data_IF_186587979064
#
_entry.id   IF_186587979064
#
_cell.length_a   1.000
_cell.length_b   1.000
_cell.length_c   1.000
_cell.angle_alpha   90.00
_cell.angle_beta   90.00
_cell.angle_gamma   90.00
#
_symmetry.space_group_name_H-M   'P 1'
#
loop_
_entity.id
_entity.type
_entity.pdbx_description
1 polymer ?
#
# COMPACT_ATOMS: atom_id res chain seq x y z
N UNK A 1 7.48 -24.66 1.91
CA UNK A 1 7.37 -26.04 2.28
C UNK A 1 5.94 -26.64 1.25
N UNK A 2 6.48 -27.48 0.48
CA UNK A 2 5.77 -28.45 -0.29
C UNK A 2 4.74 -29.10 0.87
N UNK A 3 3.46 -28.25 0.59
CA UNK A 3 2.47 -28.91 1.37
C UNK A 3 1.59 -30.02 0.14
N UNK A 4 1.98 -31.40 0.64
CA UNK A 4 1.71 -32.59 0.39
C UNK A 4 0.84 -33.20 1.26
N UNK A 5 -0.66 -32.92 0.59
CA UNK A 5 -2.00 -33.46 1.05
C UNK A 5 -2.60 -32.35 0.67
N UNK A 6 -4.00 -33.73 0.95
CA UNK A 6 -5.53 -32.46 0.63
C UNK A 6 -6.06 -31.80 2.07
N UNK A 7 -5.51 -32.27 3.05
CA UNK A 7 -6.03 -31.51 4.47
C UNK A 7 -5.39 -29.89 4.30
N UNK A 8 -4.12 -29.99 3.50
CA UNK A 8 -3.18 -28.61 3.86
C UNK A 8 -3.99 -27.65 2.48
N UNK A 9 -4.63 -28.45 1.69
CA UNK A 9 -4.96 -27.83 0.60
C UNK A 9 -6.58 -27.30 0.90
N UNK A 10 -7.30 -27.97 2.16
CA UNK A 10 -7.95 -27.49 2.28
C UNK A 10 -8.40 -26.37 3.59
N UNK A 11 -7.07 -26.40 4.06
CA UNK A 11 -7.08 -25.24 4.83
C UNK A 11 -6.79 -23.67 3.85
N UNK A 12 -5.97 -23.72 2.73
CA UNK A 12 -5.66 -22.99 1.78
C UNK A 12 -7.02 -22.47 1.38
N UNK A 13 -7.60 -23.33 1.15
CA UNK A 13 -9.10 -22.87 0.32
C UNK A 13 -9.99 -22.01 1.20
N UNK A 14 -9.83 -22.25 2.62
CA UNK A 14 -10.88 -21.77 3.71
C UNK A 14 -10.37 -20.47 4.25
N UNK A 15 -8.69 -20.58 4.07
CA UNK A 15 -7.91 -18.79 4.52
C UNK A 15 -8.15 -17.97 3.67
N UNK A 16 -8.63 -16.91 4.26
CA UNK A 16 -9.22 -15.61 3.43
C UNK A 16 -10.93 -15.37 2.94
N UNK A 17 -11.41 -16.96 3.43
CA UNK A 17 -12.62 -16.81 2.31
C UNK A 17 -13.82 -15.96 3.24
N UNK A 18 -13.27 -15.62 4.63
CA UNK A 18 -14.09 -14.37 5.36
C UNK A 18 -15.33 -15.26 5.77
N UNK A 19 -15.83 -16.36 6.29
CA UNK A 19 -16.84 -16.90 6.35
C UNK A 19 -17.82 -17.02 5.78
N UNK A 20 -17.30 -16.57 3.82
CA UNK A 20 -18.33 -17.06 2.95
C UNK A 20 -18.39 -18.60 1.97
N UNK A 21 -17.38 -19.75 2.82
CA UNK A 21 -17.37 -20.81 2.57
C UNK A 21 -17.43 -22.06 3.39
N UNK A 22 -17.38 -21.56 4.68
CA UNK A 22 -17.78 -22.36 6.22
C UNK A 22 -17.93 -21.52 7.20
N UNK A 23 -18.56 -22.28 8.45
CA UNK A 23 -18.80 -21.89 9.51
C UNK A 23 -16.94 -22.68 10.20
N UNK A 24 -16.10 -21.57 11.44
CA UNK A 24 -15.08 -22.24 11.98
C UNK A 24 -15.53 -22.78 13.51
N UNK A 25 -16.03 -23.82 13.85
CA UNK A 25 -16.01 -23.98 14.88
C UNK A 25 -14.93 -24.36 16.30
N UNK A 26 -13.55 -24.82 15.45
CA UNK A 26 -12.18 -25.03 16.13
C UNK A 26 -10.91 -24.63 15.04
N UNK A 27 -9.97 -23.60 15.32
CA UNK A 27 -9.16 -23.23 14.60
C UNK A 27 -7.51 -23.51 15.32
N UNK A 28 -6.65 -24.38 15.07
CA UNK A 28 -5.54 -23.98 15.26
C UNK A 28 -4.37 -23.50 14.73
N UNK A 29 -3.62 -22.26 14.98
CA UNK A 29 -2.88 -21.43 14.27
C UNK A 29 -1.10 -21.30 14.91
N UNK A 30 -0.66 -21.05 13.83
CA UNK A 30 0.84 -20.89 14.84
C UNK A 30 0.97 -19.26 14.73
N UNK A 31 1.54 -18.91 15.96
CA UNK A 31 1.76 -18.05 16.83
C UNK A 31 2.95 -17.56 16.04
N UNK A 32 3.04 -15.51 15.72
CA UNK A 32 4.23 -14.94 16.22
C UNK A 32 5.05 -14.64 17.31
N UNK A 33 6.16 -14.56 17.21
CA UNK A 33 6.80 -14.18 18.57
C UNK A 33 6.13 -12.35 18.65
N UNK A 34 5.99 -12.36 20.04
CA UNK A 34 5.73 -10.59 19.90
C UNK A 34 6.80 -9.71 19.66
N UNK A 35 6.40 -8.82 18.79
CA UNK A 35 7.59 -7.59 18.29
C UNK A 35 7.87 -6.40 19.73
N UNK A 36 9.39 -6.35 19.53
CA UNK A 36 10.27 -5.40 20.54
C UNK A 36 9.61 -4.15 20.73
N UNK A 37 9.92 -2.79 21.13
CA UNK A 37 9.61 -1.82 21.06
C UNK A 37 10.08 -1.72 19.55
N UNK A 38 8.77 -0.72 18.74
CA UNK A 38 8.93 -0.11 18.06
C UNK A 38 9.69 1.43 17.73
N UNK A 39 11.01 1.21 16.27
CA UNK A 39 11.27 2.73 16.23
C UNK A 39 10.87 2.76 14.53
N UNK A 40 10.87 3.69 13.99
CA UNK A 40 10.58 4.17 12.86
C UNK A 40 11.77 5.17 12.03
N UNK A 41 11.82 4.71 10.91
CA UNK A 41 12.78 5.19 9.68
C UNK A 41 11.73 5.73 8.97
N UNK A 42 11.48 6.99 8.70
CA UNK A 42 11.12 8.02 8.01
C UNK A 42 11.75 8.36 6.45
N UNK A 43 11.65 7.38 5.43
CA UNK A 43 12.76 7.98 4.67
C UNK A 43 11.82 8.54 3.66
N UNK A 44 12.41 9.90 3.39
CA UNK A 44 11.92 10.88 2.37
C UNK A 44 12.92 10.93 1.11
N UNK A 45 12.07 11.02 -0.25
CA UNK A 45 12.03 10.77 -1.30
C UNK A 45 11.55 12.43 -2.45
N UNK A 46 12.68 12.32 -3.33
CA UNK A 46 12.26 13.65 -4.66
C UNK A 46 11.20 13.03 -5.06
N UNK A 47 11.21 11.85 -5.60
CA UNK A 47 9.81 11.57 -6.29
C UNK A 47 9.25 10.41 -5.94
N UNK A 48 8.26 10.76 -6.53
CA UNK A 48 7.16 8.96 -6.13
C UNK A 48 7.43 8.10 -6.22
N UNK A 49 8.24 7.71 -7.71
CA UNK A 49 8.93 6.70 -8.40
C UNK A 49 10.23 6.41 -7.84
N UNK A 50 11.06 7.24 -7.37
CA UNK A 50 12.43 6.66 -6.86
C UNK A 50 11.42 5.92 -5.14
N UNK A 51 10.57 6.54 -4.72
CA UNK A 51 10.20 5.83 -3.12
C UNK A 51 9.19 4.44 -3.68
N UNK A 52 8.56 4.26 -4.56
CA UNK A 52 8.14 2.82 -5.23
C UNK A 52 9.63 2.26 -5.30
N UNK A 53 10.10 2.08 -6.41
CA UNK A 53 11.73 1.91 -6.48
C UNK A 53 12.70 1.19 -5.49
N UNK A 54 12.82 2.49 -4.45
CA UNK A 54 13.35 2.15 -3.11
C UNK A 54 12.87 1.31 -2.19
N UNK A 55 11.47 0.69 -1.97
CA UNK A 55 10.68 -0.23 -1.85
C UNK A 55 11.45 -1.85 -1.71
N UNK A 56 11.74 -1.98 -2.98
CA UNK A 56 12.17 -3.52 -3.21
C UNK A 56 13.62 -3.34 -2.28
N UNK A 57 14.79 -2.62 -2.11
CA UNK A 57 16.04 -2.27 -1.63
C UNK A 57 15.41 -2.44 0.05
N UNK A 58 14.85 -1.73 0.71
CA UNK A 58 14.54 -1.40 1.82
C UNK A 58 13.67 -2.62 2.34
N UNK A 59 13.40 -3.22 2.00
CA UNK A 59 12.43 -4.50 2.16
C UNK A 59 13.75 -5.79 2.92
N UNK A 60 15.02 -5.01 2.41
CA UNK A 60 16.14 -6.48 2.30
C UNK A 60 16.72 -6.60 3.66
N UNK A 61 16.49 -5.25 4.50
CA UNK A 61 16.18 -5.02 5.83
C UNK A 61 15.55 -5.34 6.93
N UNK A 62 14.79 -6.26 6.63
CA UNK A 62 13.73 -7.12 7.25
C UNK A 62 12.99 -6.42 8.20
N UNK A 63 12.31 -5.41 7.17
CA UNK A 63 11.25 -4.39 8.61
C UNK A 63 10.32 -4.95 8.52
N UNK A 64 9.76 -4.78 9.85
CA UNK A 64 8.22 -5.09 10.19
C UNK A 64 6.96 -4.46 9.51
N UNK A 65 7.70 -3.65 8.88
CA UNK A 65 6.35 -3.05 7.35
C UNK A 65 7.51 -1.64 6.84
N UNK A 66 7.03 -1.69 5.85
CA UNK A 66 7.02 -0.09 4.80
C UNK A 66 5.48 0.22 4.29
N UNK A 67 5.91 1.49 4.52
CA UNK A 67 4.46 2.19 4.20
C UNK A 67 4.42 3.21 3.66
N UNK A 68 3.99 3.56 2.56
CA UNK A 68 3.89 4.99 1.83
C UNK A 68 2.87 6.26 2.39
N UNK A 69 3.15 7.24 2.31
CA UNK A 69 2.80 8.27 2.50
C UNK A 69 2.93 9.99 1.81
N UNK A 70 2.27 9.69 0.60
CA UNK A 70 2.09 10.66 -0.51
C UNK A 70 2.52 11.98 -0.60
N UNK A 71 2.55 12.88 -1.17
CA UNK A 71 2.51 14.56 -1.02
C UNK A 71 1.05 14.91 -1.09
N UNK A 72 0.27 14.46 -1.34
CA UNK A 72 -0.92 14.80 -1.38
C UNK A 72 -1.47 14.59 0.45
N UNK A 73 -1.02 13.40 0.76
CA UNK A 73 -1.55 13.28 2.63
C UNK A 73 -0.47 14.58 2.98
N UNK A 74 0.40 14.15 2.88
CA UNK A 74 1.64 15.67 3.92
C UNK A 74 0.94 17.12 3.58
N UNK A 75 0.52 17.43 2.31
CA UNK A 75 -0.05 18.60 1.99
C UNK A 75 -1.54 18.60 3.08
N UNK A 76 -2.43 18.02 2.99
CA UNK A 76 -3.74 17.63 3.49
C UNK A 76 -3.50 17.64 5.36
N UNK A 77 -1.87 16.90 6.11
CA UNK A 77 -2.13 16.69 6.98
C UNK A 77 -1.53 18.40 7.54
N UNK A 78 -0.61 19.04 6.58
CA UNK A 78 -0.18 20.49 6.69
C UNK A 78 -1.63 21.53 7.29
N UNK A 79 -2.56 20.62 6.25
CA UNK A 79 -3.65 21.73 6.62
C UNK A 79 -4.71 21.82 7.61
N UNK A 80 -4.38 20.87 7.50
CA UNK A 80 -5.34 20.19 9.04
C UNK A 80 -4.74 20.70 10.62
N UNK A 81 -5.42 21.56 11.14
CA UNK A 81 -4.82 21.98 12.64
C UNK A 81 -4.67 20.56 13.52
N UNK A 82 -5.31 19.36 13.38
CA UNK A 82 -5.26 18.58 14.44
C UNK A 82 -4.07 17.58 13.74
N UNK A 83 -3.22 17.70 12.53
CA UNK A 83 -2.43 16.54 12.47
C UNK A 83 -1.42 17.85 11.89
N UNK A 84 -1.05 18.63 12.09
CA UNK A 84 0.18 19.34 11.24
C UNK A 84 1.01 19.77 12.06
N UNK A 85 1.07 19.26 13.74
CA UNK A 85 2.15 19.25 14.44
C UNK A 85 2.86 18.07 14.13
N UNK A 86 2.43 17.39 14.49
CA UNK A 86 2.92 15.72 14.17
C UNK A 86 3.40 15.56 12.13
N UNK A 87 2.45 16.12 11.41
CA UNK A 87 3.67 16.02 10.00
C UNK A 87 4.74 17.26 10.09
N UNK A 88 4.83 18.14 11.04
CA UNK A 88 6.22 18.85 10.63
C UNK A 88 7.09 18.06 11.84
N UNK A 89 6.68 17.49 12.34
CA UNK A 89 7.81 16.61 13.79
C UNK A 89 8.20 15.75 13.04
N UNK A 90 7.91 15.40 12.02
CA UNK A 90 8.96 14.53 11.20
C UNK A 90 9.30 14.02 9.58
N UNK A 91 8.55 15.38 9.21
CA UNK A 91 8.32 16.07 7.63
C UNK A 91 9.40 17.02 7.58
N UNK A 92 10.32 16.71 6.93
CA UNK A 92 11.51 17.79 6.43
C UNK A 92 11.79 17.70 5.06
N UNK A 93 11.70 19.53 5.07
CA UNK A 93 11.45 19.68 3.34
C UNK A 93 9.99 19.33 2.95
N UNK A 94 9.87 19.36 1.48
CA UNK A 94 8.41 19.18 0.45
C UNK A 94 9.31 17.48 0.01
N UNK A 95 8.77 16.74 0.22
CA UNK A 95 9.33 15.27 -0.20
C UNK A 95 7.99 15.13 -0.99
N UNK A 96 7.89 13.99 -2.31
CA UNK A 96 6.97 14.03 -3.20
C UNK A 96 6.46 12.39 -2.42
N UNK A 97 7.33 11.80 -1.89
CA UNK A 97 6.95 10.76 -1.08
C UNK A 97 7.62 10.55 -0.13
N UNK A 98 6.94 9.97 1.48
CA UNK A 98 7.82 9.38 2.41
C UNK A 98 7.48 7.62 2.21
N UNK A 99 8.43 6.96 3.15
CA UNK A 99 8.42 5.76 3.09
C UNK A 99 9.14 5.51 4.94
N UNK A 100 7.67 5.13 5.28
CA UNK A 100 7.75 4.89 6.90
C UNK A 100 8.34 3.32 7.13
N UNK A 101 9.50 3.10 7.49
CA UNK A 101 10.16 1.83 7.86
C UNK A 101 9.93 1.52 9.03
N UNK A 102 9.86 0.33 9.29
CA UNK A 102 9.07 0.04 11.09
C UNK A 102 10.00 -1.02 11.13
N UNK A 103 11.00 -0.66 12.32
CA UNK A 103 11.65 -2.04 13.05
C UNK A 103 11.39 -2.05 14.11
N UNK A 104 10.92 -3.29 14.91
CA UNK A 104 11.03 -3.67 16.48
C UNK A 104 11.94 -5.40 16.81
N UNK A 105 12.84 -4.70 16.58
CA UNK A 105 14.07 -5.55 17.49
C UNK A 105 13.75 -6.24 18.99
N UNK A 106 14.24 -6.55 19.38
CA UNK A 106 14.23 -7.08 20.67
C UNK A 106 15.13 -6.39 21.78
N UNK A 107 15.95 -5.31 21.60
CA UNK A 107 17.05 -4.75 22.32
C UNK A 107 16.91 -3.15 21.56
N UNK A 108 17.54 -2.26 21.98
CA UNK A 108 17.62 -0.81 21.67
C UNK A 108 18.85 -0.96 21.25
N UNK A 109 19.84 -1.61 21.16
CA UNK A 109 20.94 -1.03 20.01
C UNK A 109 20.47 -2.20 19.21
N UNK A 110 19.97 -3.16 18.27
CA UNK A 110 19.28 -3.77 17.48
C UNK A 110 18.56 -2.55 16.85
N UNK A 111 17.42 -2.18 17.44
CA UNK A 111 16.96 -1.58 16.81
C UNK A 111 17.91 0.10 16.26
N UNK A 112 18.66 0.79 17.02
CA UNK A 112 19.64 1.56 16.50
C UNK A 112 20.14 1.03 15.34
N UNK A 113 20.71 0.15 15.37
CA UNK A 113 21.53 -0.61 14.35
C UNK A 113 21.14 -0.94 12.96
N UNK A 114 19.61 -1.01 12.80
CA UNK A 114 18.81 -0.95 12.02
C UNK A 114 18.58 0.12 10.92
N UNK A 115 18.46 1.34 12.15
CA UNK A 115 18.11 2.82 11.74
C UNK A 115 19.40 3.18 11.08
N UNK A 116 20.71 2.79 11.58
CA UNK A 116 22.08 2.93 10.56
C UNK A 116 21.99 2.33 9.47
N UNK A 117 21.72 1.15 9.39
CA UNK A 117 21.56 0.49 7.81
C UNK A 117 21.07 0.86 7.47
N UNK A 118 19.62 1.68 7.66
CA UNK A 118 18.28 2.11 6.81
C UNK A 118 19.14 3.45 6.50
N UNK A 119 19.45 4.50 6.99
CA UNK A 119 20.24 5.44 6.59
C UNK A 119 21.67 5.24 5.75
N UNK A 120 22.32 4.30 5.90
CA UNK A 120 23.40 3.62 5.05
C UNK A 120 22.71 3.49 3.50
N UNK A 121 21.98 2.82 3.28
CA UNK A 121 20.70 2.23 2.50
C UNK A 121 20.57 3.14 1.54
N UNK A 122 20.38 4.13 2.17
CA UNK A 122 19.35 5.33 1.31
C UNK A 122 20.73 6.57 0.88
N UNK A 123 21.83 6.53 1.55
CA UNK A 123 22.78 7.17 0.95
C UNK A 123 23.17 6.21 -0.21
N UNK A 124 23.12 4.73 -0.55
CA UNK A 124 23.72 4.28 -1.56
C UNK A 124 22.84 4.58 -2.20
N UNK A 125 21.74 4.16 -1.90
CA UNK A 125 20.41 5.08 -3.51
C UNK A 125 20.71 6.26 -3.66
N UNK A 126 21.96 7.10 -2.92
CA UNK A 126 21.43 8.35 -3.21
C UNK A 126 20.99 9.33 -2.38
N UNK A 127 20.10 9.32 -1.99
CA UNK A 127 19.39 10.08 -1.04
C UNK A 127 20.48 10.64 -0.35
N UNK A 128 20.45 12.21 0.31
CA UNK A 128 20.87 13.16 1.29
C UNK A 128 20.41 13.93 1.99
N UNK A 129 19.89 14.74 2.35
CA UNK A 129 19.53 15.83 2.94
C UNK A 129 19.93 16.90 2.55
N UNK A 130 21.55 17.22 2.02
CA UNK A 130 22.52 17.97 1.68
C UNK A 130 22.32 17.96 -0.10
N UNK A 131 21.46 17.00 -0.88
CA UNK A 131 21.66 16.80 -2.02
C UNK A 131 20.91 17.66 -2.12
N UNK A 132 20.31 17.71 -3.71
CA UNK A 132 19.93 18.72 -4.61
C UNK A 132 18.62 17.62 -5.67
N UNK A 133 17.91 18.23 -6.12
CA UNK A 133 16.86 17.30 -7.38
C UNK A 133 16.65 16.10 -6.91
N UNK A 134 17.22 15.17 -7.78
CA UNK A 134 16.46 13.29 -7.72
C UNK A 134 17.62 12.84 -6.28
N UNK A 135 18.20 13.57 -6.02
CA UNK A 135 19.48 13.16 -5.13
C UNK A 135 19.21 13.75 -3.78
N UNK A 136 18.12 14.70 -3.23
CA UNK A 136 17.31 15.17 -2.33
C UNK A 136 16.83 14.35 -1.51
N UNK A 137 17.22 13.72 -0.24
CA UNK A 137 16.18 12.98 0.85
C UNK A 137 16.63 12.20 1.63
N UNK A 138 16.27 11.56 2.62
CA UNK A 138 16.94 11.01 3.86
C UNK A 138 16.14 10.20 4.80
N UNK A 139 16.83 9.99 5.73
CA UNK A 139 16.27 9.44 7.05
C UNK A 139 16.05 10.00 8.07
N UNK A 140 14.68 10.38 8.43
CA UNK A 140 14.71 10.82 9.73
C UNK A 140 14.28 9.60 10.92
N UNK A 141 14.94 9.73 11.84
CA UNK A 141 15.08 8.53 13.06
C UNK A 141 13.68 9.22 14.12
N UNK A 142 12.59 8.13 14.13
CA UNK A 142 11.80 8.25 15.06
C UNK A 142 11.77 7.25 15.99
N UNK A 143 12.28 7.48 17.07
CA UNK A 143 12.69 6.89 18.37
C UNK A 143 11.41 7.18 19.91
N UNK A 144 10.50 8.34 19.73
CA UNK A 144 9.36 8.51 20.59
C UNK A 144 8.47 7.94 20.65
N UNK A 145 8.14 7.30 21.37
CA UNK A 145 6.75 6.33 21.37
C UNK A 145 5.73 7.30 21.40
N UNK A 146 5.50 8.81 21.86
CA UNK A 146 4.05 9.56 21.38
C UNK A 146 4.07 10.05 20.43
N UNK A 147 5.57 10.28 19.36
CA UNK A 147 5.24 10.80 18.35
C UNK A 147 5.25 9.58 17.10
N UNK A 148 5.35 8.35 17.41
CA UNK A 148 5.45 7.32 16.94
C UNK A 148 3.98 6.97 16.83
N UNK A 149 2.96 6.88 18.10
CA UNK A 149 1.49 7.01 17.91
C UNK A 149 0.52 8.00 17.47
N UNK A 150 0.86 9.07 17.15
CA UNK A 150 0.71 10.51 16.73
C UNK A 150 0.65 10.23 15.49
N UNK A 151 1.78 9.32 14.80
CA UNK A 151 1.88 9.46 13.26
C UNK A 151 0.65 7.92 13.10
N UNK A 152 0.85 6.99 13.72
CA UNK A 152 -0.02 5.46 13.24
C UNK A 152 -1.29 6.21 13.30
N UNK A 153 -1.79 6.90 14.20
CA UNK A 153 -2.78 7.63 14.20
C UNK A 153 -3.38 8.35 13.06
N UNK A 154 -2.36 9.54 12.68
CA UNK A 154 -2.40 10.31 11.70
C UNK A 154 -2.65 9.35 10.13
N UNK A 155 -1.93 8.05 9.98
CA UNK A 155 -1.99 6.80 9.16
C UNK A 155 -3.38 6.46 9.07
N UNK A 156 -3.87 6.23 10.17
CA UNK A 156 -4.94 5.35 10.65
C UNK A 156 -6.54 6.32 10.01
N UNK A 157 -5.97 8.03 10.36
CA UNK A 157 -6.94 8.50 9.78
C UNK A 157 -6.87 9.03 8.14
N UNK A 158 -6.09 8.19 7.38
CA UNK A 158 -5.75 8.61 5.90
C UNK A 158 -6.87 9.03 5.05
N UNK A 159 -7.83 7.88 4.97
CA UNK A 159 -9.04 8.27 4.76
C UNK A 159 -9.82 9.28 4.51
N UNK A 160 -10.09 9.62 5.73
CA UNK A 160 -10.75 10.67 6.18
C UNK A 160 -10.00 11.96 5.76
N UNK A 161 -8.61 12.28 6.13
CA UNK A 161 -7.80 12.78 5.49
C UNK A 161 -7.66 13.15 4.19
N UNK A 162 -7.91 12.17 3.49
CA UNK A 162 -7.99 12.06 1.85
C UNK A 162 -9.48 13.00 1.58
N UNK A 163 -10.45 12.39 2.18
CA UNK A 163 -12.05 12.79 1.88
C UNK A 163 -11.98 14.68 2.15
N UNK A 164 -11.71 14.61 2.90
CA UNK A 164 -11.60 16.08 3.76
C UNK A 164 -10.95 17.38 2.47
N UNK A 165 -10.69 17.05 1.68
CA UNK A 165 -10.22 17.83 -0.07
C UNK A 165 -11.67 18.76 -0.41
N UNK A 166 -11.17 20.19 -0.16
CA UNK A 166 -12.30 21.19 -0.40
C UNK A 166 -13.01 20.89 -1.85
N UNK A 167 -12.07 20.58 -2.91
CA UNK A 167 -13.00 20.43 -4.04
C UNK A 167 -13.78 19.46 -4.27
N UNK A 168 -14.81 19.74 -5.94
CA UNK A 168 -16.09 18.54 -6.15
C UNK A 168 -15.60 17.11 -6.34
N UNK A 169 -14.60 16.60 -6.48
CA UNK A 169 -13.53 15.70 -6.81
C UNK A 169 -12.89 14.77 -5.78
N UNK A 170 -13.62 13.70 -5.77
CA UNK A 170 -12.84 13.13 -4.45
C UNK A 170 -12.22 11.73 -4.89
N UNK A 171 -11.80 11.34 -3.81
CA UNK A 171 -10.45 9.35 -3.97
C UNK A 171 -11.68 8.38 -3.73
N UNK A 172 -12.21 7.82 -5.13
CA UNK A 172 -13.00 6.96 -5.63
C UNK A 172 -12.30 6.03 -5.48
N UNK A 173 -12.83 4.62 -4.17
CA UNK A 173 -12.18 3.45 -4.00
C UNK A 173 -12.95 2.51 -5.87
N UNK A 174 -12.35 2.26 -6.04
CA UNK A 174 -12.31 1.13 -7.17
C UNK A 174 -11.75 0.27 -7.85
N UNK A 175 -10.29 1.26 -8.16
CA UNK A 175 -9.03 0.57 -8.49
C UNK A 175 -7.68 0.18 -7.59
N UNK A 176 -8.65 0.58 -6.13
CA UNK A 176 -7.20 0.38 -5.12
C UNK A 176 -7.28 -0.85 -4.89
N UNK A 177 -6.03 -1.35 -4.01
CA UNK A 177 -5.95 -2.98 -3.38
C UNK A 177 -5.21 -3.79 -4.54
N UNK A 178 -4.54 -3.37 -5.96
CA UNK A 178 -3.83 -4.09 -6.85
C UNK A 178 -2.34 -4.36 -5.94
N UNK A 179 -2.06 -5.09 -6.40
CA UNK A 179 -0.86 -5.71 -5.94
C UNK A 179 0.36 -6.53 -6.87
N UNK A 180 1.54 -6.01 -7.15
CA UNK A 180 2.74 -6.10 -7.81
C UNK A 180 4.24 -6.58 -7.21
N UNK A 181 4.68 -7.23 -7.87
CA UNK A 181 6.30 -7.63 -7.15
C UNK A 181 6.90 -6.83 -6.87
N UNK A 182 7.53 -6.25 -5.61
CA UNK A 182 8.10 -5.43 -5.39
C UNK A 182 9.11 -4.53 -6.62
N UNK A 183 10.36 -5.71 -7.36
CA UNK A 183 10.74 -5.13 -8.66
C UNK A 183 10.12 -4.48 -9.79
N UNK A 184 8.66 -4.51 -9.73
CA UNK A 184 7.43 -4.22 -11.01
C UNK A 184 6.97 -2.91 -10.25
N UNK A 185 7.21 -2.64 -8.89
CA UNK A 185 6.24 -1.51 -8.44
C UNK A 185 6.73 -0.43 -8.98
N UNK A 186 7.55 0.31 -9.39
CA UNK A 186 7.96 1.92 -9.17
C UNK A 186 7.14 1.68 -10.83
N UNK A 187 7.85 1.04 -12.07
CA UNK A 187 7.48 1.28 -13.42
C UNK A 187 5.49 0.61 -13.32
N UNK A 188 4.81 -0.12 -12.47
CA UNK A 188 3.60 -0.20 -12.08
C UNK A 188 2.75 1.27 -12.02
N UNK A 189 3.36 1.60 -10.59
CA UNK A 189 2.67 2.76 -10.57
C UNK A 189 2.38 3.94 -11.32
N UNK A 190 3.79 4.47 -11.87
CA UNK A 190 4.11 4.72 -13.28
C UNK A 190 2.79 5.03 -14.30
N UNK A 191 2.82 3.76 -14.32
CA UNK A 191 1.82 3.32 -15.79
C UNK A 191 0.41 3.78 -15.24
N UNK A 192 0.24 3.45 -13.95
CA UNK A 192 -1.11 3.68 -13.58
C UNK A 192 -1.22 5.49 -13.26
N UNK A 193 0.05 6.07 -12.94
CA UNK A 193 -0.26 7.69 -13.00
C UNK A 193 -0.09 7.79 -14.01
N UNK A 194 0.26 6.88 -15.39
CA UNK A 194 0.03 7.46 -16.49
C UNK A 194 -1.65 7.67 -16.98
N UNK A 195 -1.90 6.94 -16.64
CA UNK A 195 -3.84 6.35 -16.91
C UNK A 195 -4.16 7.21 -16.32
N UNK A 196 -4.37 7.69 -15.45
CA UNK A 196 -5.17 8.93 -14.71
C UNK A 196 -4.77 10.05 -15.27
N UNK A 197 -3.55 10.65 -15.39
CA UNK A 197 -3.25 11.71 -16.68
C UNK A 197 -3.84 11.97 -17.91
N UNK A 198 -4.19 10.43 -18.37
CA UNK A 198 -4.69 10.32 -19.78
C UNK A 198 -6.59 10.93 -19.60
N UNK A 199 -6.89 10.53 -18.54
CA UNK A 199 -8.04 10.66 -18.10
C UNK A 199 -8.13 11.64 -17.14
N UNK A 200 -7.57 13.07 -17.38
CA UNK A 200 -7.48 14.13 -16.75
C UNK A 200 -7.72 14.16 -15.33
N UNK A 201 -7.19 13.26 -14.41
CA UNK A 201 -7.30 13.17 -13.48
C UNK A 201 -5.83 12.42 -12.64
N UNK A 202 -5.85 12.64 -11.51
CA UNK A 202 -4.65 12.13 -10.49
C UNK A 202 -5.14 11.13 -9.50
N UNK A 203 -4.12 9.97 -9.18
CA UNK A 203 -4.59 9.16 -8.06
C UNK A 203 -3.80 10.09 -6.60
N UNK A 204 -4.42 9.31 -5.37
CA UNK A 204 -3.91 9.77 -4.31
C UNK A 204 -3.75 8.33 -3.16
N UNK A 205 -2.76 8.36 -2.60
CA UNK A 205 -1.86 7.33 -2.41
C UNK A 205 -1.63 7.05 -1.20
N UNK A 206 -1.76 5.87 -0.73
CA UNK A 206 -0.98 5.40 0.61
C UNK A 206 -0.84 3.62 0.24
N UNK A 207 -0.13 2.97 0.77
CA UNK A 207 -0.03 1.36 0.40
C UNK A 207 1.31 0.87 1.45
N UNK A 208 0.86 -0.59 1.25
CA UNK A 208 1.88 -1.82 2.12
C UNK A 208 2.77 -1.95 1.12
N UNK A 209 4.06 -0.75 1.33
CA UNK A 209 4.46 -0.94 0.29
C UNK A 209 5.80 -1.76 -0.02
N UNK A 210 5.84 -2.45 1.39
CA UNK A 210 6.71 -3.64 1.63
C UNK A 210 5.92 -4.93 1.21
N UNK A 211 5.42 -5.05 0.40
CA UNK A 211 4.66 -6.17 -0.03
C UNK A 211 3.47 -5.75 -1.23
N UNK A 212 4.04 -4.57 -1.59
CA UNK A 212 2.93 -4.02 -3.27
C UNK A 212 2.23 -4.01 -3.51
N UNK A 213 1.21 -3.94 -1.99
CA UNK A 213 -0.30 -3.41 -2.35
C UNK A 213 -0.25 -2.36 -2.14
N UNK A 214 -1.15 -1.85 -3.18
CA UNK A 214 -1.42 -0.15 -2.82
C UNK A 214 -2.95 0.13 -2.65
N UNK A 215 -3.12 1.17 -2.54
CA UNK A 215 -4.57 1.92 -1.99
C UNK A 215 -4.45 3.18 -2.76
N UNK A 216 -4.44 3.05 -4.14
CA UNK A 216 -4.55 3.67 -4.82
C UNK A 216 -6.03 4.32 -5.26
N UNK A 217 -6.78 5.65 -5.13
CA UNK A 217 -7.86 6.38 -5.54
C UNK A 217 -7.61 7.57 -6.30
N UNK A 218 -8.18 7.35 -7.45
CA UNK A 218 -8.53 8.31 -8.18
C UNK A 218 -9.47 9.62 -7.90
N UNK A 219 -8.83 10.64 -8.32
CA UNK A 219 -9.72 11.78 -7.62
C UNK A 219 -11.24 12.19 -8.78
N UNK A 220 -12.57 11.78 -8.88
CA UNK A 220 -13.31 12.07 -9.77
C UNK A 220 -14.88 12.66 -9.27
N UNK A 221 -15.49 13.34 -9.81
CA UNK A 221 -16.43 13.98 -9.64
C UNK A 221 -17.42 12.91 -9.99
N UNK A 222 -18.15 12.35 -9.41
CA UNK A 222 -19.30 11.13 -9.29
C UNK A 222 -20.44 12.04 -9.63
N UNK A 223 -20.67 13.90 -9.56
CA UNK A 223 -22.08 14.06 -10.17
C UNK A 223 -21.53 14.41 -11.54
N UNK A 224 -20.73 14.02 -12.37
CA UNK A 224 -20.43 14.64 -13.55
C UNK A 224 -20.42 13.13 -14.25
N UNK A 225 -21.35 12.95 -15.35
CA UNK A 225 -21.47 12.05 -16.35
C UNK A 225 -20.51 11.87 -17.43
N UNK A 226 -19.30 13.05 -17.14
CA UNK A 226 -17.64 12.53 -17.66
C UNK A 226 -16.74 11.67 -16.56
N UNK A 227 -17.24 11.83 -15.33
CA UNK A 227 -16.05 11.41 -14.80
C UNK A 227 -16.58 9.60 -14.48
N UNK A 228 -17.98 9.82 -14.40
CA UNK A 228 -18.96 8.49 -13.92
C UNK A 228 -18.57 7.50 -15.50
N UNK A 229 -18.17 7.99 -16.66
CA UNK A 229 -17.61 7.36 -17.82
C UNK A 229 -16.10 6.51 -17.26
N UNK A 230 -15.84 7.65 -17.22
CA UNK A 230 -14.07 7.43 -16.79
C UNK A 230 -13.92 6.79 -15.66
N UNK A 231 -14.64 6.89 -15.11
CA UNK A 231 -14.42 5.72 -13.55
C UNK A 231 -14.39 4.17 -14.49
N UNK A 232 -15.21 3.71 -15.34
CA UNK A 232 -15.53 2.38 -16.25
C UNK A 232 -13.86 2.40 -16.65
N UNK A 233 -13.67 3.09 -17.78
CA UNK A 233 -12.10 3.26 -18.47
C UNK A 233 -11.32 2.70 -17.61
N UNK A 234 -11.16 3.50 -16.67
CA UNK A 234 -9.49 3.44 -15.77
C UNK A 234 -9.76 2.42 -14.90
N UNK A 235 -10.67 1.83 -14.60
CA UNK A 235 -11.00 0.28 -13.94
C UNK A 235 -10.27 -0.64 -14.84
N UNK A 236 -10.71 -0.83 -16.49
CA UNK A 236 -10.64 -1.41 -17.39
C UNK A 236 -9.00 -1.20 -17.97
N UNK A 237 -8.20 -0.19 -18.07
CA UNK A 237 -6.95 -0.32 -17.99
C UNK A 237 -6.42 -0.46 -16.90
N UNK A 238 -6.60 0.03 -15.72
CA UNK A 238 -5.70 -0.85 -14.51
C UNK A 238 -5.75 -1.78 -14.27
N UNK A 239 -6.98 -3.02 -14.59
CA UNK A 239 -6.90 -4.30 -14.28
C UNK A 239 -6.13 -4.89 -15.42
N UNK A 240 -5.95 -4.14 -16.42
CA UNK A 240 -4.99 -4.83 -18.03
C UNK A 240 -3.59 -4.67 -17.66
N UNK A 241 -3.37 -3.73 -16.74
CA UNK A 241 -2.11 -3.35 -15.84
C UNK A 241 -1.60 -3.68 -15.26
N UNK A 242 -2.19 -4.44 -14.34
CA UNK A 242 -1.96 -5.32 -13.50
C UNK A 242 -1.97 -6.72 -13.93
N UNK A 243 -2.66 -6.99 -14.63
CA UNK A 243 -2.47 -8.36 -15.39
C UNK A 243 -1.13 -8.67 -15.95
N UNK A 244 -0.97 -7.67 -16.55
CA UNK A 244 0.85 -7.60 -17.69
C UNK A 244 1.62 -8.12 -16.67
N UNK A 245 1.25 -6.97 -15.26
CA UNK A 245 2.43 -7.32 -14.30
C UNK A 245 2.62 -8.53 -13.62
N UNK A 246 1.42 -9.60 -13.59
CA UNK A 246 1.08 -10.98 -13.28
C UNK A 246 0.94 -10.82 -11.92
N UNK A 247 -0.04 -9.08 -11.63
CA UNK A 247 -0.11 -8.99 -10.53
C UNK A 247 -1.73 -9.23 -9.95
N UNK A 248 -2.18 -9.51 -8.56
CA UNK A 248 -3.62 -9.37 -8.48
C UNK A 248 -4.37 -7.69 -8.47
N UNK A 249 -5.57 -7.65 -9.03
CA UNK A 249 -6.24 -6.91 -8.92
C UNK A 249 -6.61 -6.72 -7.34
N UNK A 250 -7.03 -7.56 -6.37
CA UNK A 250 -7.18 -7.68 -5.02
C UNK A 250 -6.28 -8.19 -4.18
N UNK A 251 -5.24 -7.59 -3.46
CA UNK A 251 -4.46 -7.75 -2.50
C UNK A 251 -4.69 -8.43 -1.14
N UNK A 252 -5.59 -7.73 -0.38
CA UNK A 252 -5.87 -8.24 0.90
C UNK A 252 -7.56 -7.54 1.26
N UNK A 253 -8.19 -6.87 0.42
CA UNK A 253 -9.68 -6.35 0.54
C UNK A 253 -10.96 -7.43 0.34
N UNK A 254 -10.13 -8.25 -0.76
CA UNK A 254 -11.42 -9.19 -1.42
C UNK A 254 -11.78 -8.41 -2.46
N UNK A 255 -12.36 -9.14 -3.08
CA UNK A 255 -13.64 -8.58 -4.82
C UNK A 255 -14.38 -7.63 -5.13
N UNK A 256 -15.27 -8.65 -4.09
CA UNK A 256 -16.48 -7.78 -3.27
C UNK A 256 -17.28 -7.71 -5.03
N UNK A 257 -18.48 -6.55 -4.87
CA UNK A 257 -19.39 -5.78 -5.54
C UNK A 257 -18.11 -5.25 -6.64
N UNK A 258 -17.44 -4.53 -5.90
CA UNK A 258 -16.99 -3.38 -7.01
C UNK A 258 -16.32 -4.08 -8.23
N UNK A 259 -15.25 -5.25 -7.30
CA UNK A 259 -14.16 -6.39 -8.58
C UNK A 259 -14.58 -7.14 -9.09
N UNK A 260 -15.63 -7.64 -8.49
CA UNK A 260 -16.13 -9.58 -9.18
C UNK A 260 -16.52 -9.53 -10.76
N UNK A 261 -16.90 -8.34 -11.01
CA UNK A 261 -17.40 -8.20 -13.15
C UNK A 261 -16.20 -8.65 -13.70
N UNK A 262 -14.72 -8.05 -12.98
CA UNK A 262 -13.73 -8.52 -13.52
C UNK A 262 -12.88 -9.74 -13.51
N UNK A 263 -13.53 -10.70 -12.60
CA UNK A 263 -12.94 -11.91 -12.35
C UNK A 263 -12.56 -12.66 -13.86
N UNK A 264 -13.13 -12.89 -14.72
CA UNK A 264 -12.97 -13.49 -16.08
C UNK A 264 -11.59 -12.43 -16.93
N UNK A 265 -12.16 -11.65 -16.88
CA UNK A 265 -10.63 -10.71 -17.25
C UNK A 265 -9.25 -11.22 -16.57
N UNK A 266 -9.65 -11.28 -15.06
CA UNK A 266 -8.37 -11.96 -14.58
C UNK A 266 -7.57 -13.00 -14.60
N UNK A 267 -8.26 -13.88 -14.41
CA UNK A 267 -8.44 -15.25 -14.49
C UNK A 267 -8.46 -16.63 -15.54
N UNK A 268 -9.02 -15.62 -16.17
CA UNK A 268 -9.97 -16.61 -17.57
C UNK A 268 -11.47 -17.52 -16.90
N UNK A 269 -12.10 -17.73 -17.68
CA UNK A 269 -13.13 -18.69 -17.65
C UNK A 269 -13.52 -19.78 -16.82
N UNK A 270 -12.11 -20.36 -17.00
CA UNK A 270 -12.00 -21.88 -16.30
C UNK A 270 -11.71 -21.65 -15.24
N UNK A 271 -11.19 -20.48 -14.88
CA UNK A 271 -10.97 -20.47 -12.79
C UNK A 271 -12.33 -19.85 -12.47
N UNK A 272 -12.77 -19.15 -13.35
CA UNK A 272 -14.09 -18.41 -12.88
C UNK A 272 -15.28 -19.56 -12.65
N UNK A 273 -15.37 -20.58 -13.65
CA UNK A 273 -16.12 -21.49 -13.62
C UNK A 273 -15.80 -22.34 -12.20
N UNK A 274 -14.60 -22.74 -11.96
CA UNK A 274 -14.01 -23.24 -10.62
C UNK A 274 -14.61 -22.81 -9.32
N UNK A 275 -14.46 -21.59 -9.20
CA UNK A 275 -14.92 -20.14 -8.27
C UNK A 275 -16.32 -20.54 -8.02
N UNK A 276 -17.12 -20.59 -8.48
CA UNK A 276 -18.48 -20.80 -8.86
C UNK A 276 -18.96 -22.19 -8.22
N UNK A 277 -18.24 -23.27 -8.80
CA UNK A 277 -18.56 -24.61 -8.22
C UNK A 277 -17.94 -25.05 -7.13
N UNK A 278 -16.94 -24.26 -6.07
CA UNK A 278 -16.78 -24.39 -4.71
C UNK A 278 -17.44 -23.63 -3.92
N UNK A 279 -18.04 -22.47 -4.16
CA UNK A 279 -19.06 -21.76 -3.68
C UNK A 279 -19.90 -22.57 -3.92
N UNK A 280 -20.76 -22.85 -4.46
CA UNK A 280 -22.23 -23.52 -4.66
C UNK A 280 -21.85 -25.40 -3.99
N UNK A 281 -20.45 -25.81 -3.92
CA UNK A 281 -20.22 -26.84 -3.25
C UNK A 281 -20.37 -26.82 -1.39
N UNK A 282 -19.59 -25.56 -1.23
CA UNK A 282 -19.16 -24.91 0.45
C UNK A 282 -20.78 -24.77 1.04
N UNK A 283 -21.45 -23.91 0.35
CA UNK A 283 -22.71 -22.45 0.71
C UNK A 283 -22.91 -22.48 -0.15
N UNK A 284 -24.29 -23.23 -0.43
CA UNK A 284 -24.88 -23.19 -2.19
C UNK A 284 -26.21 -22.25 -1.60
#
# INVERSE_FOLDING_TARGET
DALTGYDVIMAQLFVGSEGSLAYFTELELSLAPLPGKKVIGMCHFPTFYAAMDAAQHLVTLEPQAVELIDDTMIALGRDIPLFRQTIEAFVTGDPAALLMVEFAEKTPEGNAAKLAQLAEMMGDLGMDFTGTGDRWGGVVPITDAKLQGAIAEYRKSGLNVMMSMKQDGKPISFVEDCAVALPDLAEYTKGLTDIFSRHGTKGTWYAHASVGCLHVRPVLNMRQDKDVKSMRSIAEECFDLVKRYKGSHSGEHGDGIVRSEFHEKMFGPRIVSAFEEVKARFDP
#
